data_IF_282309625827
#
_entry.id   IF_282309625827
#
_cell.length_a   1.000
_cell.length_b   1.000
_cell.length_c   1.000
_cell.angle_alpha   90.00
_cell.angle_beta   90.00
_cell.angle_gamma   90.00
#
_symmetry.space_group_name_H-M   'P 1'
#
loop_
_entity.id
_entity.type
_entity.pdbx_description
1 polymer ?
#
# COMPACT_ATOMS: atom_id res chain seq x y z
N UNK A 1 -14.31 4.83 17.84
CA UNK A 1 -13.27 3.81 17.64
C UNK A 1 -13.60 2.77 16.63
N UNK A 2 -13.19 2.75 15.32
CA UNK A 2 -13.23 1.93 14.59
C UNK A 2 -13.74 0.33 14.99
N UNK A 3 -14.28 -0.19 14.65
CA UNK A 3 -15.10 -1.53 14.68
C UNK A 3 -13.69 -2.47 14.08
N UNK A 4 -13.51 -3.20 15.43
CA UNK A 4 -12.23 -4.46 15.36
C UNK A 4 -12.43 -4.68 14.19
N UNK A 5 -11.64 -5.47 13.01
CA UNK A 5 -12.20 -5.61 11.91
C UNK A 5 -11.83 -7.29 12.25
N UNK A 6 -12.93 -8.39 12.28
CA UNK A 6 -12.92 -9.43 12.82
C UNK A 6 -12.35 -10.50 11.36
N UNK A 7 -12.57 -9.88 10.84
CA UNK A 7 -12.09 -10.62 9.33
C UNK A 7 -10.41 -10.21 9.44
N UNK A 8 -10.09 -9.53 9.23
CA UNK A 8 -8.29 -9.12 9.19
C UNK A 8 -7.94 -10.25 10.38
N UNK A 9 -8.02 -10.05 11.88
CA UNK A 9 -7.85 -11.02 12.51
C UNK A 9 -7.80 -12.48 12.27
N UNK A 10 -8.85 -12.91 11.60
CA UNK A 10 -8.67 -14.12 11.15
C UNK A 10 -8.01 -14.64 10.01
N UNK A 11 -7.99 -13.82 9.24
CA UNK A 11 -6.97 -14.25 8.08
C UNK A 11 -5.10 -14.16 8.80
N UNK A 12 -4.93 -13.04 9.64
CA UNK A 12 -3.86 -13.34 10.00
C UNK A 12 -3.11 -14.84 10.93
N UNK A 13 -4.24 -14.65 11.34
CA UNK A 13 -4.16 -16.15 13.05
C UNK A 13 -4.57 -17.13 12.00
N UNK A 14 -3.58 -18.28 11.59
CA UNK A 14 -4.07 -19.72 10.53
C UNK A 14 -4.85 -20.17 11.34
N UNK A 15 -5.37 -21.06 10.34
CA UNK A 15 -6.60 -22.35 10.85
C UNK A 15 -5.31 -23.40 11.52
N UNK A 16 -5.63 -23.93 12.46
CA UNK A 16 -4.86 -24.91 13.73
C UNK A 16 -3.27 -24.98 13.91
N UNK A 17 -3.18 -25.07 15.05
CA UNK A 17 -1.44 -25.61 16.01
C UNK A 17 -0.67 -24.57 16.40
N UNK A 18 -0.49 -24.84 17.93
CA UNK A 18 0.74 -24.74 18.49
C UNK A 18 1.21 -22.65 18.35
N UNK A 19 1.18 -22.01 17.41
CA UNK A 19 1.56 -20.76 16.95
C UNK A 19 1.43 -19.46 18.06
N UNK A 20 -0.32 -19.50 18.11
CA UNK A 20 -1.13 -18.86 18.22
C UNK A 20 -0.58 -17.19 18.97
N UNK A 21 0.64 -17.33 19.94
CA UNK A 21 1.29 -16.45 20.62
C UNK A 21 2.27 -15.73 19.61
N UNK A 22 2.99 -15.83 19.03
CA UNK A 22 4.00 -15.63 17.85
C UNK A 22 3.34 -15.23 16.64
N UNK A 23 2.06 -15.63 16.24
CA UNK A 23 1.03 -15.17 14.77
C UNK A 23 0.24 -13.83 15.49
N UNK A 24 -0.21 -13.67 16.97
CA UNK A 24 -0.77 -12.29 17.48
C UNK A 24 0.27 -11.35 17.50
N UNK A 25 1.55 -11.86 17.94
CA UNK A 25 2.59 -10.70 18.42
C UNK A 25 4.05 -10.03 16.99
N UNK A 26 3.45 -11.32 15.35
CA UNK A 26 3.97 -10.98 14.45
C UNK A 26 2.92 -9.98 14.14
N UNK A 27 1.54 -10.37 13.81
CA UNK A 27 0.89 -9.39 13.67
C UNK A 27 0.48 -7.75 13.87
N UNK A 28 0.82 -8.08 15.62
CA UNK A 28 1.35 -7.18 16.15
C UNK A 28 2.32 -5.77 15.79
N UNK A 29 3.39 -6.78 15.93
CA UNK A 29 4.65 -5.84 14.63
C UNK A 29 4.53 -5.49 13.29
N UNK A 30 3.49 -5.87 12.87
CA UNK A 30 3.19 -5.41 11.00
C UNK A 30 1.86 -4.71 11.16
N UNK A 31 1.16 -4.07 12.58
CA UNK A 31 0.00 -3.07 12.33
C UNK A 31 0.55 -1.74 11.94
N UNK A 32 1.95 -1.23 11.76
CA UNK A 32 2.88 -0.35 11.07
C UNK A 32 2.73 0.03 10.43
N UNK A 33 3.43 1.14 9.97
CA UNK A 33 4.05 1.48 8.34
C UNK A 33 5.32 0.62 8.11
N UNK A 34 5.23 -0.60 7.89
CA UNK A 34 6.43 -1.82 7.50
C UNK A 34 6.30 -2.38 6.32
N UNK A 35 7.85 -2.20 5.59
CA UNK A 35 7.66 -2.73 4.22
C UNK A 35 6.54 -1.76 3.15
N UNK A 36 6.57 -0.16 3.76
CA UNK A 36 5.40 0.34 2.94
C UNK A 36 6.33 0.71 1.78
N UNK A 37 7.57 1.11 1.44
CA UNK A 37 8.22 0.43 -0.01
C UNK A 37 8.46 -0.85 -0.50
N UNK A 38 8.18 -1.34 -1.44
CA UNK A 38 8.45 -2.45 -2.08
C UNK A 38 9.79 -2.25 -3.41
N UNK A 39 10.45 -3.85 -2.94
CA UNK A 39 11.53 -3.36 -4.13
C UNK A 39 11.12 -3.97 -5.70
N UNK A 40 10.67 -4.23 -6.42
CA UNK A 40 10.09 -4.29 -7.13
C UNK A 40 10.56 -3.18 -8.04
N UNK A 41 11.30 -3.42 -9.50
CA UNK A 41 11.62 -2.58 -10.47
C UNK A 41 9.97 -2.54 -11.38
N UNK A 42 9.69 -1.08 -11.33
CA UNK A 42 8.37 -1.02 -12.04
C UNK A 42 8.23 -0.64 -13.62
N UNK A 43 9.94 -0.87 -13.82
CA UNK A 43 9.92 -0.97 -15.58
C UNK A 43 9.73 -2.44 -16.07
N UNK A 44 10.29 -3.13 -14.91
CA UNK A 44 10.54 -5.00 -15.64
C UNK A 44 9.05 -5.31 -15.07
N UNK A 45 8.04 -4.87 -13.93
CA UNK A 45 7.28 -5.27 -14.02
C UNK A 45 6.19 -4.92 -15.41
N UNK A 46 6.12 -3.97 -15.38
CA UNK A 46 5.08 -3.32 -16.82
C UNK A 46 5.21 -3.85 -17.40
N UNK A 47 7.13 -4.20 -18.34
CA UNK A 47 7.19 -5.67 -19.48
C UNK A 47 6.85 -6.56 -18.77
N UNK A 48 6.61 -7.04 -18.16
CA UNK A 48 6.32 -8.29 -18.01
C UNK A 48 5.05 -8.50 -17.74
N UNK A 49 4.42 -7.53 -16.95
CA UNK A 49 2.78 -7.98 -16.80
C UNK A 49 2.28 -7.23 -18.13
N UNK A 50 2.72 -6.64 -18.89
CA UNK A 50 2.26 -5.98 -19.92
C UNK A 50 0.48 -5.26 -20.09
N UNK A 51 0.61 -4.57 -18.96
CA UNK A 51 -0.74 -3.95 -18.64
C UNK A 51 -1.29 -2.87 -19.51
N UNK A 52 -2.59 -3.13 -19.67
CA UNK A 52 -3.11 -2.34 -20.71
C UNK A 52 -4.08 -1.41 -21.08
N UNK A 53 -4.92 -0.44 -21.09
CA UNK A 53 -6.25 -0.21 -21.31
C UNK A 53 -7.41 -1.09 -21.17
N UNK A 54 -8.00 -0.98 -20.32
CA UNK A 54 -9.56 -2.18 -20.19
C UNK A 54 -8.62 -3.43 -19.11
N UNK A 55 -7.75 -3.40 -19.05
CA UNK A 55 -7.36 -4.45 -17.94
C UNK A 55 -7.75 -4.13 -16.70
N UNK A 56 -8.10 -5.48 -15.51
CA UNK A 56 -8.40 -4.96 -14.06
C UNK A 56 -7.52 -5.79 -13.63
N UNK A 57 -6.41 -5.02 -12.49
CA UNK A 57 -5.48 -5.74 -11.84
C UNK A 57 -5.57 -5.73 -10.30
N UNK A 58 -5.54 -7.31 -10.41
CA UNK A 58 -5.57 -6.81 -8.24
C UNK A 58 -3.65 -7.02 -8.12
N UNK A 59 -3.77 -6.02 -7.20
CA UNK A 59 -2.28 -6.60 -6.21
C UNK A 59 -2.08 -5.82 -4.71
N UNK A 60 -1.15 -6.50 -4.32
CA UNK A 60 -1.07 -6.17 -3.02
C UNK A 60 -0.73 -4.91 -2.67
N UNK A 61 -1.76 -4.05 -1.70
CA UNK A 61 -1.52 -2.68 -1.85
C UNK A 61 0.01 -2.30 -1.21
N UNK A 62 0.81 -3.04 -0.56
CA UNK A 62 2.04 -2.70 0.12
C UNK A 62 2.40 -0.80 -0.06
N UNK A 63 1.83 -0.04 0.68
CA UNK A 63 2.34 0.93 0.81
C UNK A 63 1.89 2.45 -0.82
N UNK A 64 1.37 1.32 -1.87
CA UNK A 64 0.55 1.68 -3.01
C UNK A 64 1.88 1.96 -4.30
N UNK A 65 3.06 2.13 -3.80
CA UNK A 65 4.09 2.20 -4.78
C UNK A 65 3.47 1.38 -6.16
N UNK A 66 3.28 0.46 -6.59
CA UNK A 66 3.07 -0.74 -7.45
C UNK A 66 1.40 0.16 -7.88
N UNK A 67 0.58 0.17 -7.33
CA UNK A 67 -0.47 1.18 -7.91
C UNK A 67 -0.87 2.20 -8.85
N UNK A 68 0.26 3.15 -7.85
CA UNK A 68 0.80 4.78 -8.43
C UNK A 68 1.79 3.67 -10.31
N UNK A 69 2.81 3.22 -10.43
CA UNK A 69 3.07 2.65 -11.59
C UNK A 69 2.42 2.34 -12.64
N UNK A 70 1.10 1.31 -12.21
CA UNK A 70 0.44 0.10 -13.20
C UNK A 70 -0.65 1.31 -13.75
N UNK A 71 -0.87 2.44 -12.79
CA UNK A 71 -2.18 3.35 -13.07
C UNK A 71 -1.48 4.07 -14.14
N UNK A 72 -0.07 4.15 -14.80
CA UNK A 72 0.10 5.03 -15.74
C UNK A 72 -0.33 4.38 -16.94
N UNK A 73 -0.16 3.04 -17.06
CA UNK A 73 -0.72 2.15 -18.31
C UNK A 73 -3.05 2.49 -18.53
N UNK A 74 -3.60 3.00 -17.86
CA UNK A 74 -4.76 3.51 -17.46
C UNK A 74 -5.71 1.96 -18.10
N UNK A 75 -5.45 1.42 -16.27
CA UNK A 75 -6.40 0.36 -17.06
C UNK A 75 -7.52 0.67 -15.96
N UNK A 76 -8.52 -0.49 -16.41
CA UNK A 76 -9.86 0.24 -16.17
C UNK A 76 -10.28 0.12 -14.66
N UNK A 77 -9.53 -0.76 -13.95
CA UNK A 77 -9.54 -1.10 -12.06
C UNK A 77 -8.05 -1.85 -11.52
N UNK A 78 -7.38 -1.15 -10.58
CA UNK A 78 -6.80 -1.47 -10.15
C UNK A 78 -7.40 -2.06 -8.32
N UNK A 79 -7.57 -3.10 -8.08
CA UNK A 79 -7.66 -3.86 -6.85
C UNK A 79 -6.52 -3.79 -5.98
N UNK A 80 -6.19 -2.91 -5.08
CA UNK A 80 -5.45 -2.74 -4.35
C UNK A 80 -5.68 -3.35 -2.64
N UNK A 81 -5.30 -4.69 -2.27
CA UNK A 81 -5.78 -5.12 -0.73
C UNK A 81 -4.32 -5.51 0.23
N UNK A 82 -4.76 -5.06 1.34
CA UNK A 82 -3.56 -5.53 2.30
C UNK A 82 -4.28 -5.37 3.56
N UNK A 83 -3.65 -6.75 4.40
CA UNK A 83 -4.04 -7.13 5.67
C UNK A 83 -3.73 -5.67 6.78
N UNK A 84 -3.05 -4.95 6.08
CA UNK A 84 -2.09 -3.78 6.91
C UNK A 84 -3.00 -2.46 6.93
N UNK A 85 -3.92 -2.01 7.35
CA UNK A 85 -4.98 -0.75 7.36
C UNK A 85 -4.28 0.37 6.90
N UNK A 86 -2.99 0.66 7.49
CA UNK A 86 -2.00 1.66 7.23
C UNK A 86 -1.68 1.60 6.02
N UNK A 87 -0.77 0.26 4.92
CA UNK A 87 -0.55 0.32 3.95
C UNK A 87 -1.79 0.66 2.65
N UNK A 88 -3.23 0.38 3.15
CA UNK A 88 -4.12 1.20 2.38
C UNK A 88 -4.58 2.42 2.63
N UNK A 89 -4.35 3.11 3.60
CA UNK A 89 -4.28 4.57 4.13
C UNK A 89 -3.11 5.30 3.21
N UNK A 90 -1.77 4.79 3.63
CA UNK A 90 -0.67 4.96 2.84
C UNK A 90 -1.07 5.25 0.87
N UNK A 91 -1.32 4.05 0.47
CA UNK A 91 -1.68 4.26 -0.99
C UNK A 91 -3.11 5.53 -1.64
N UNK A 92 -3.72 5.66 -0.36
CA UNK A 92 -4.96 6.23 -0.88
C UNK A 92 -3.80 7.86 -0.28
N UNK A 93 -3.11 8.23 0.46
CA UNK A 93 -2.80 9.57 0.67
C UNK A 93 -1.72 10.14 -0.23
N UNK A 94 -0.93 8.87 -0.85
CA UNK A 94 0.08 8.81 -2.52
C UNK A 94 -1.08 9.18 -3.57
N UNK A 95 -2.37 8.59 -3.78
CA UNK A 95 -3.43 9.15 -4.51
C UNK A 95 -4.31 10.28 -4.72
N UNK A 96 -4.52 10.97 -3.44
CA UNK A 96 -4.66 12.29 -3.53
C UNK A 96 -3.30 13.34 -3.22
N UNK A 97 -2.36 12.88 -3.00
CA UNK A 97 -1.16 13.76 -2.93
C UNK A 97 -0.89 13.66 -4.42
N UNK A 98 -1.22 13.03 -5.28
CA UNK A 98 -0.94 12.77 -6.46
C UNK A 98 -1.84 13.89 -7.55
N UNK A 99 -3.25 14.04 -6.71
CA UNK A 99 -4.32 15.02 -7.46
C UNK A 99 -4.26 16.08 -6.94
N UNK A 100 -3.90 16.49 -5.82
CA UNK A 100 -4.05 18.03 -5.35
C UNK A 100 -3.09 18.63 -4.98
N UNK A 101 -1.78 17.95 -4.75
CA UNK A 101 -0.33 18.80 -4.62
C UNK A 101 -0.34 19.06 -6.04
N UNK A 102 0.73 20.29 -5.60
CA UNK A 102 0.83 21.98 -7.04
C UNK A 102 1.67 20.89 -8.29
N UNK A 103 2.85 20.28 -7.93
CA UNK A 103 3.95 20.15 -9.07
C UNK A 103 4.26 18.64 -8.07
N UNK A 104 5.37 17.71 -8.94
CA UNK A 104 5.86 16.64 -8.60
C UNK A 104 7.00 17.32 -7.43
N UNK A 105 7.57 17.95 -7.09
CA UNK A 105 8.47 18.51 -6.39
C UNK A 105 8.15 19.04 -4.41
N UNK A 106 6.75 19.52 -4.48
CA UNK A 106 5.90 18.95 -3.93
C UNK A 106 5.65 17.48 -2.86
N UNK A 107 5.26 16.83 -3.88
CA UNK A 107 4.81 15.44 -3.86
C UNK A 107 6.38 14.73 -3.41
N UNK A 108 7.17 14.90 -3.89
CA UNK A 108 8.39 14.13 -3.47
C UNK A 108 8.89 14.61 -2.15
N UNK A 109 8.75 16.30 -1.90
CA UNK A 109 9.63 16.39 -0.41
C UNK A 109 8.53 16.22 0.46
N UNK A 110 6.82 15.68 0.18
CA UNK A 110 6.27 15.30 1.51
C UNK A 110 6.56 14.00 1.63
N UNK A 111 7.22 12.54 0.58
CA UNK A 111 7.00 11.39 0.89
C UNK A 111 8.42 11.05 0.86
N UNK A 112 9.37 11.81 0.54
CA UNK A 112 11.14 11.35 0.87
C UNK A 112 11.68 12.41 1.58
N UNK A 113 11.04 13.26 1.89
CA UNK A 113 11.55 14.35 3.00
C UNK A 113 10.55 13.99 4.17
N UNK A 114 11.00 13.12 4.78
CA UNK A 114 9.72 12.59 5.89
C UNK A 114 10.12 14.17 6.99
N UNK A 115 10.75 14.72 7.09
CA UNK A 115 11.09 15.39 8.90
C UNK A 115 11.33 17.11 8.02
N UNK A 116 10.58 17.29 7.23
CA UNK A 116 10.15 18.79 6.68
C UNK A 116 8.92 19.35 7.66
N UNK A 117 9.26 20.72 7.75
CA UNK A 117 8.28 21.13 8.95
C UNK A 117 6.98 21.19 8.23
N UNK A 118 6.78 21.38 7.19
CA UNK A 118 5.57 21.23 6.34
C UNK A 118 4.57 19.96 6.22
N UNK A 119 5.14 18.92 6.76
CA UNK A 119 4.51 17.78 7.14
C UNK A 119 4.17 17.73 8.43
N UNK A 120 4.46 18.05 9.10
CA UNK A 120 3.74 18.54 10.77
C UNK A 120 2.44 19.57 10.67
N UNK A 121 1.43 18.66 10.34
CA UNK A 121 -0.14 19.69 10.31
C UNK A 121 -0.14 19.91 11.50
#
# INVERSE_FOLDING_TARGET
MAEKNRKIEQAVLGHDGGGKLWDRAFAFAFKGLVYAQIWEDPVVDMDALAIKPGHRVATIASGGCNVLSYLTADPAAIDAVDLNTAHVALGRLKLAAAQHLPDYAAFRRFFAEADRKENIA
#
